data_IF_689145923917
#
_entry.id   IF_689145923917
#
_cell.length_a   1.000
_cell.length_b   1.000
_cell.length_c   1.000
_cell.angle_alpha   90.00
_cell.angle_beta   90.00
_cell.angle_gamma   90.00
#
_symmetry.space_group_name_H-M   'P 1'
#
loop_
_entity.id
_entity.type
_entity.pdbx_description
1 polymer ?
#
# COMPACT_ATOMS: atom_id res chain seq x y z
N UNK A 1 19.03 -22.60 29.42
CA UNK A 1 18.57 -21.18 29.80
C UNK A 1 17.60 -20.49 28.76
N UNK A 2 16.37 -20.31 29.55
CA UNK A 2 15.69 -19.41 28.75
C UNK A 2 16.45 -17.83 28.24
N UNK A 3 16.25 -17.68 27.32
CA UNK A 3 16.14 -16.71 26.63
C UNK A 3 15.51 -15.75 27.05
N UNK A 4 16.33 -14.94 27.75
CA UNK A 4 15.68 -13.14 28.23
C UNK A 4 15.57 -12.39 27.33
N UNK A 5 14.28 -12.04 26.52
CA UNK A 5 13.95 -10.99 25.24
C UNK A 5 14.44 -9.65 25.77
N UNK A 6 16.09 -9.59 25.27
CA UNK A 6 16.38 -8.10 25.36
C UNK A 6 15.90 -7.06 24.64
N UNK A 7 14.64 -7.11 24.07
CA UNK A 7 13.90 -6.31 23.17
C UNK A 7 14.30 -5.76 22.14
N UNK A 8 15.66 -6.58 21.68
CA UNK A 8 16.25 -6.50 20.37
C UNK A 8 15.68 -7.37 19.23
N UNK A 9 15.40 -7.46 18.11
CA UNK A 9 15.37 -8.59 16.96
C UNK A 9 16.54 -8.99 17.10
N UNK A 10 16.26 -10.86 17.00
CA UNK A 10 17.72 -11.47 16.28
C UNK A 10 17.77 -11.66 15.69
N UNK A 11 18.95 -12.30 14.53
CA UNK A 11 18.76 -12.15 12.88
C UNK A 11 18.08 -13.34 12.71
N UNK A 12 17.79 -14.42 13.88
CA UNK A 12 16.71 -14.97 12.80
C UNK A 12 15.13 -14.81 12.64
N UNK A 13 14.76 -14.05 13.82
CA UNK A 13 13.76 -13.22 13.68
C UNK A 13 13.50 -12.03 12.43
N UNK A 14 14.59 -11.38 12.11
CA UNK A 14 15.00 -10.66 10.88
C UNK A 14 14.41 -11.43 9.60
N UNK A 15 15.14 -12.87 9.68
CA UNK A 15 14.96 -14.15 8.34
C UNK A 15 13.79 -14.14 8.30
N UNK A 16 13.19 -14.25 8.88
CA UNK A 16 12.03 -14.58 9.26
C UNK A 16 11.01 -14.07 8.52
N UNK A 17 10.72 -12.42 9.39
CA UNK A 17 10.32 -11.26 9.15
C UNK A 17 10.23 -11.01 7.50
N UNK A 18 11.50 -11.03 6.56
CA UNK A 18 11.64 -11.03 5.42
C UNK A 18 11.25 -12.10 4.39
N UNK A 19 11.24 -13.43 4.67
CA UNK A 19 10.65 -14.48 4.28
C UNK A 19 9.31 -14.12 4.28
N UNK A 20 8.30 -14.04 5.41
CA UNK A 20 7.21 -13.36 5.12
C UNK A 20 7.21 -12.27 4.46
N UNK A 21 7.79 -11.26 4.58
CA UNK A 21 7.26 -10.27 3.45
C UNK A 21 7.37 -10.59 2.12
N UNK A 22 8.78 -11.42 1.66
CA UNK A 22 8.33 -12.24 0.41
C UNK A 22 7.47 -12.91 -0.40
N UNK A 23 6.90 -13.53 0.78
CA UNK A 23 5.46 -14.41 0.87
C UNK A 23 4.72 -13.41 0.37
N UNK A 24 4.28 -12.27 1.20
CA UNK A 24 3.44 -11.45 0.75
C UNK A 24 3.60 -10.55 -0.58
N UNK A 25 4.68 -10.97 -0.95
CA UNK A 25 4.73 -9.52 -2.22
C UNK A 25 4.28 -9.65 -3.27
N UNK A 26 4.00 -10.36 -3.83
CA UNK A 26 3.26 -10.84 -5.00
C UNK A 26 1.82 -10.50 -4.77
N UNK A 27 1.27 -10.85 -3.92
CA UNK A 27 -0.01 -10.22 -3.22
C UNK A 27 -0.15 -8.53 -3.46
N UNK A 28 0.87 -8.15 -2.56
CA UNK A 28 1.08 -6.82 -2.13
C UNK A 28 1.03 -5.99 -4.13
N UNK A 29 1.95 -6.35 -4.89
CA UNK A 29 1.97 -5.73 -6.07
C UNK A 29 1.03 -6.09 -6.95
N UNK A 30 0.02 -7.31 -7.00
CA UNK A 30 -1.04 -7.28 -7.49
C UNK A 30 -2.37 -5.97 -7.10
N UNK A 31 -2.24 -6.06 -5.50
CA UNK A 31 -3.14 -4.95 -5.12
C UNK A 31 -3.09 -3.77 -5.75
N UNK A 32 -1.65 -3.52 -5.71
CA UNK A 32 -1.33 -1.86 -5.66
C UNK A 32 -1.44 -2.01 -7.51
N UNK A 33 -1.51 -2.53 -8.20
CA UNK A 33 -1.71 -2.30 -9.86
C UNK A 33 -3.46 -2.31 -9.93
N UNK A 34 -4.32 -2.78 -8.98
CA UNK A 34 -5.71 -2.77 -9.07
C UNK A 34 -6.03 -0.96 -8.09
N UNK A 35 -5.82 -1.28 -7.14
CA UNK A 35 -5.47 0.17 -6.82
C UNK A 35 -5.45 1.64 -7.61
N UNK A 36 -4.34 1.31 -8.52
CA UNK A 36 -3.82 2.44 -9.34
C UNK A 36 -4.70 2.43 -10.42
N UNK A 37 -5.38 1.59 -11.17
CA UNK A 37 -6.40 1.65 -11.95
C UNK A 37 -7.35 2.33 -11.59
N UNK A 38 -8.23 1.79 -10.09
CA UNK A 38 -9.09 2.95 -9.23
C UNK A 38 -8.84 4.09 -9.42
N UNK A 39 -7.82 4.51 -8.92
CA UNK A 39 -7.42 5.76 -8.61
C UNK A 39 -7.36 6.41 -9.57
N UNK A 40 -6.88 5.81 -11.30
CA UNK A 40 -6.98 6.63 -12.39
C UNK A 40 -8.29 6.79 -13.20
N UNK A 41 -9.47 5.79 -11.98
CA UNK A 41 -10.32 5.78 -13.09
C UNK A 41 -11.46 6.91 -12.51
N UNK A 42 -11.09 7.06 -11.16
CA UNK A 42 -11.62 8.00 -9.89
C UNK A 42 -11.18 9.54 -10.66
N UNK A 43 -9.85 9.67 -11.11
CA UNK A 43 -9.30 10.80 -11.77
C UNK A 43 -10.08 11.65 -13.17
N UNK A 44 -10.14 10.23 -13.44
CA UNK A 44 -11.11 10.14 -15.07
C UNK A 44 -12.11 10.81 -15.29
N UNK A 45 -12.99 10.49 -14.24
CA UNK A 45 -14.44 10.76 -13.76
C UNK A 45 -14.58 11.95 -13.25
N UNK A 46 -13.83 12.38 -12.27
CA UNK A 46 -13.73 13.94 -12.42
C UNK A 46 -13.36 14.75 -13.37
N UNK A 47 -12.36 14.59 -14.08
CA UNK A 47 -11.98 15.48 -15.24
C UNK A 47 -13.22 15.31 -16.03
N UNK A 48 -14.12 14.28 -16.50
CA UNK A 48 -15.21 14.22 -17.15
C UNK A 48 -16.95 15.01 -16.59
N UNK A 49 -16.28 15.20 -15.48
CA UNK A 49 -17.22 15.88 -14.30
C UNK A 49 -17.13 17.49 -14.45
N UNK A 50 -15.67 17.99 -15.17
CA UNK A 50 -15.69 19.08 -15.14
C UNK A 50 -15.03 19.66 -13.98
N UNK A 51 -14.67 18.57 -13.56
CA UNK A 51 -13.37 19.05 -12.43
C UNK A 51 -11.96 19.61 -12.91
N UNK A 52 -10.57 20.80 -12.50
CA UNK A 52 -9.55 20.93 -13.02
C UNK A 52 -8.99 19.53 -12.77
N UNK A 53 -7.93 19.74 -13.31
CA UNK A 53 -6.63 18.56 -13.09
C UNK A 53 -6.35 18.54 -11.45
N UNK A 54 -6.02 19.81 -11.17
CA UNK A 54 -5.34 20.13 -9.95
C UNK A 54 -6.68 19.76 -8.52
N UNK A 55 -7.75 20.16 -8.98
CA UNK A 55 -9.08 19.53 -8.39
C UNK A 55 -9.48 18.18 -7.84
N UNK A 56 -8.77 17.45 -9.66
CA UNK A 56 -9.23 16.34 -9.23
C UNK A 56 -8.32 15.44 -8.52
N UNK A 57 -6.66 15.84 -8.82
CA UNK A 57 -5.60 15.21 -8.15
C UNK A 57 -5.66 15.43 -6.70
N UNK A 58 -6.11 16.86 -5.81
CA UNK A 58 -6.41 16.66 -4.55
C UNK A 58 -7.08 15.46 -4.09
N UNK A 59 -8.77 15.51 -4.94
CA UNK A 59 -9.79 14.70 -4.57
C UNK A 59 -9.50 13.20 -4.07
N UNK A 60 -8.10 12.87 -5.29
CA UNK A 60 -7.96 11.68 -5.69
C UNK A 60 -6.88 11.17 -4.33
N UNK A 61 -6.51 12.24 -3.53
CA UNK A 61 -4.92 11.88 -2.70
C UNK A 61 -5.95 12.39 -1.29
N UNK A 62 -7.22 12.68 -1.05
CA UNK A 62 -7.46 12.94 -0.04
C UNK A 62 -8.04 11.94 0.76
N UNK A 63 -8.78 10.59 -0.18
CA UNK A 63 -9.14 9.18 0.03
C UNK A 63 -8.61 8.34 0.06
N UNK A 64 -7.90 7.14 0.30
CA UNK A 64 -7.38 6.71 0.03
C UNK A 64 -8.86 5.40 -0.32
N UNK A 65 -8.29 4.59 -1.14
CA UNK A 65 -9.19 3.17 -2.06
C UNK A 65 -9.95 2.31 -0.95
N UNK A 66 -9.50 1.82 0.32
CA UNK A 66 -10.43 1.75 1.19
C UNK A 66 -9.31 2.26 2.67
N UNK A 67 -10.82 2.26 3.78
CA UNK A 67 -10.66 2.93 4.97
C UNK A 67 -10.05 1.75 5.89
#
# INVERSE_FOLDING_TARGET
MADKTNGKITNVELEMALDEARGQLPYLIESTVIQGKILKAKFDNLIAAGFTEEQALEIVKARPVYE
#
